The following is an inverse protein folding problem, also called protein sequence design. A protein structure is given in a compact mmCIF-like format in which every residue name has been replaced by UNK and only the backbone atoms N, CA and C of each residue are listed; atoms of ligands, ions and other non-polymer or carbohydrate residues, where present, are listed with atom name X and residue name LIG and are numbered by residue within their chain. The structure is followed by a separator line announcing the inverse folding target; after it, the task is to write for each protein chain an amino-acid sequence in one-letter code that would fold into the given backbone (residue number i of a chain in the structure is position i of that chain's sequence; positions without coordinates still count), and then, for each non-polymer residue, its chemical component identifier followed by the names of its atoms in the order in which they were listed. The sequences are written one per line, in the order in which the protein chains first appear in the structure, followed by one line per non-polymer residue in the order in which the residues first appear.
data_IF_151633960269
#
_entry.id   IF_151633960269
#
_cell.length_a   1.000
_cell.length_b   1.000
_cell.length_c   1.000
_cell.angle_alpha   90.00
_cell.angle_beta   90.00
_cell.angle_gamma   90.00
#
_symmetry.space_group_name_H-M   'P 1'
#
loop_
_entity.id
_entity.type
_entity.pdbx_description
1 polymer ?
#
# COMPACT_ATOMS: atom_id res chain seq x y z
N UNK A 1 15.18 13.51 20.15
CA UNK A 1 15.89 13.12 21.56
C UNK A 1 14.99 12.41 21.85
N UNK A 2 14.93 10.81 21.62
CA UNK A 2 13.90 9.97 22.50
C UNK A 2 14.61 8.67 22.76
N UNK A 3 15.77 8.58 22.82
CA UNK A 3 16.60 7.40 23.17
C UNK A 3 15.96 6.37 24.17
N UNK A 4 14.58 5.91 24.53
CA UNK A 4 14.33 4.87 25.40
C UNK A 4 13.78 3.45 24.92
N UNK A 5 15.19 2.63 24.76
CA UNK A 5 14.79 1.64 24.53
C UNK A 5 14.09 0.98 25.14
N UNK A 6 12.84 0.09 24.95
CA UNK A 6 12.09 -1.15 25.63
C UNK A 6 12.52 -1.66 24.97
N UNK A 7 12.65 -3.13 25.10
CA UNK A 7 13.73 -4.16 24.78
C UNK A 7 12.24 -5.01 23.47
N UNK A 8 11.18 -4.49 23.68
CA UNK A 8 9.93 -4.88 22.64
C UNK A 8 9.95 -4.38 21.41
N UNK A 9 10.60 -2.72 21.33
CA UNK A 9 11.38 -1.89 19.97
C UNK A 9 12.38 -2.68 19.07
N UNK A 10 12.86 -3.76 19.67
CA UNK A 10 13.91 -4.25 18.67
C UNK A 10 13.58 -4.89 17.62
N UNK A 11 12.16 -5.65 17.22
CA UNK A 11 11.93 -6.03 16.68
C UNK A 11 11.32 -4.79 15.68
N UNK A 12 10.61 -3.85 16.20
CA UNK A 12 10.09 -2.65 15.58
C UNK A 12 10.97 -1.89 14.72
N UNK A 13 12.29 -1.96 15.72
CA UNK A 13 13.59 -1.04 15.04
C UNK A 13 14.38 -1.74 13.75
N UNK A 14 14.49 -2.81 13.99
CA UNK A 14 14.90 -3.89 12.65
C UNK A 14 14.16 -4.09 11.44
N UNK A 15 12.90 -3.66 11.41
CA UNK A 15 11.74 -3.87 10.54
C UNK A 15 11.94 -2.14 10.13
N UNK A 16 11.91 -1.17 10.78
CA UNK A 16 12.50 -0.03 10.36
C UNK A 16 13.51 0.34 9.88
N UNK A 17 15.06 0.05 10.46
CA UNK A 17 15.78 -0.43 9.52
C UNK A 17 16.17 -0.67 8.24
N UNK A 18 15.06 -2.30 7.94
CA UNK A 18 15.59 -2.95 6.99
C UNK A 18 14.52 -2.53 5.76
N UNK A 19 13.05 -2.01 6.60
CA UNK A 19 12.29 -1.97 5.22
C UNK A 19 11.66 -0.97 5.22
N UNK A 20 11.84 0.08 5.79
CA UNK A 20 10.89 1.32 6.03
C UNK A 20 11.61 2.84 5.59
N UNK A 21 12.85 2.87 6.23
CA UNK A 21 13.74 3.92 5.49
C UNK A 21 13.34 5.21 5.28
N UNK A 22 12.34 5.46 6.32
CA UNK A 22 11.42 6.52 5.91
C UNK A 22 11.27 7.73 7.29
N UNK A 23 11.18 8.50 7.69
CA UNK A 23 11.12 9.80 8.48
C UNK A 23 10.76 9.37 9.91
N UNK A 24 9.76 8.75 10.09
CA UNK A 24 8.89 8.95 11.26
C UNK A 24 8.39 7.23 12.16
N UNK A 25 8.58 7.07 13.21
CA UNK A 25 8.35 5.72 14.31
C UNK A 25 6.28 5.67 13.59
N UNK A 26 5.54 7.20 13.24
CA UNK A 26 4.09 7.37 13.12
C UNK A 26 3.84 6.52 12.21
N UNK A 27 4.33 6.66 10.64
CA UNK A 27 4.30 6.12 9.68
C UNK A 27 4.25 4.59 10.01
N UNK A 28 5.52 3.74 10.50
CA UNK A 28 5.85 2.58 10.65
C UNK A 28 4.34 2.09 11.06
N UNK A 29 3.55 2.97 12.22
CA UNK A 29 2.50 1.86 13.00
C UNK A 29 1.60 1.86 12.16
N UNK A 30 1.07 3.26 11.31
CA UNK A 30 0.12 2.83 10.46
C UNK A 30 0.45 1.81 8.97
N UNK A 31 1.67 2.11 8.55
CA UNK A 31 2.23 0.88 7.70
C UNK A 31 1.99 -0.75 8.12
N UNK A 32 2.62 -0.89 9.58
CA UNK A 32 2.15 -2.06 10.02
C UNK A 32 0.54 -2.41 10.22
N UNK A 33 -0.30 -1.55 10.67
CA UNK A 33 -1.72 -1.48 10.83
C UNK A 33 -2.18 -2.35 9.49
N UNK A 34 -1.86 -1.68 8.25
CA UNK A 34 -2.18 -1.82 6.84
C UNK A 34 -1.95 -3.30 6.65
N UNK A 35 -0.71 -3.45 7.07
CA UNK A 35 -0.09 -5.11 6.86
C UNK A 35 -0.73 -5.96 7.72
N UNK A 36 -1.76 -5.43 8.80
CA UNK A 36 -2.36 -6.53 9.92
C UNK A 36 -3.43 -7.03 9.22
N UNK A 37 -3.70 -5.79 8.29
CA UNK A 37 -5.14 -5.78 8.28
C UNK A 37 -5.42 -6.64 6.49
N UNK A 38 -4.45 -6.64 5.91
CA UNK A 38 -4.27 -7.13 4.65
C UNK A 38 -3.63 -9.14 4.50
N UNK A 39 -3.60 -9.16 6.01
CA UNK A 39 -3.62 -10.12 6.60
C UNK A 39 -4.58 -11.10 7.22
N UNK A 40 -5.18 -10.10 8.17
CA UNK A 40 -6.80 -10.75 9.15
C UNK A 40 -7.78 -10.92 7.91
N UNK A 41 -7.76 -10.41 6.61
CA UNK A 41 -8.94 -10.33 5.39
C UNK A 41 -8.82 -11.69 5.00
N UNK A 42 -7.45 -12.33 5.30
CA UNK A 42 -7.31 -14.12 4.68
C UNK A 42 -8.07 -15.03 5.63
N UNK A 43 -8.11 -14.46 6.68
CA UNK A 43 -9.03 -15.33 7.71
C UNK A 43 -10.49 -16.18 6.90
N UNK A 44 -10.54 -17.02 6.92
CA UNK A 44 -11.70 -17.94 6.34
C UNK A 44 -13.29 -17.32 7.37
N UNK A 45 -13.97 -16.69 6.76
CA UNK A 45 -15.10 -16.02 7.05
C UNK A 45 -14.86 -14.62 8.02
N UNK A 46 -13.90 -14.08 7.12
CA UNK A 46 -13.53 -12.65 8.17
C UNK A 46 -14.20 -11.29 6.76
N UNK A 47 -13.90 -12.20 5.31
CA UNK A 47 -14.42 -11.39 4.30
C UNK A 47 -15.17 -10.28 3.79
N UNK A 48 -15.10 -9.37 4.44
CA UNK A 48 -16.94 -8.52 3.72
C UNK A 48 -16.06 -7.34 2.50
N UNK A 49 -16.46 -7.36 1.24
CA UNK A 49 -16.07 -6.38 0.36
C UNK A 49 -16.18 -4.83 0.51
N UNK A 50 -17.45 -4.47 1.26
CA UNK A 50 -17.71 -2.86 1.46
C UNK A 50 -17.31 -2.79 2.90
N UNK A 51 -16.76 -3.34 3.89
CA UNK A 51 -16.01 -2.89 4.70
C UNK A 51 -14.56 -2.46 4.71
N UNK A 52 -13.91 -3.70 3.37
CA UNK A 52 -12.92 -3.30 3.64
C UNK A 52 -12.29 -2.33 2.42
N UNK A 53 -13.27 -1.93 1.55
CA UNK A 53 -13.06 -0.64 0.44
C UNK A 53 -12.94 0.90 1.73
N UNK A 54 -14.06 0.54 2.75
CA UNK A 54 -14.63 2.16 3.50
C UNK A 54 -13.47 1.86 4.36
N UNK A 55 -12.87 0.95 4.98
CA UNK A 55 -11.62 1.06 5.58
C UNK A 55 -9.91 1.23 4.83
N UNK A 56 -9.94 0.98 3.46
CA UNK A 56 -9.00 1.40 2.67
C UNK A 56 -8.98 2.56 2.46
N UNK A 57 -9.96 3.05 1.85
CA UNK A 57 -10.00 4.36 1.92
C UNK A 57 -10.43 5.21 3.43
N UNK A 58 -10.16 5.01 4.05
CA UNK A 58 -10.37 5.83 5.76
C UNK A 58 -8.69 5.64 5.99
N UNK A 59 -8.03 4.85 5.59
CA UNK A 59 -6.41 4.97 6.12
C UNK A 59 -5.62 5.10 5.06
N UNK A 60 -5.50 4.86 4.15
CA UNK A 60 -5.27 4.87 3.06
C UNK A 60 -5.27 6.33 2.33
N UNK A 61 -6.43 6.70 2.10
CA UNK A 61 -6.35 7.86 1.44
C UNK A 61 -6.62 9.01 2.57
N UNK A 62 -6.88 8.76 4.04
CA UNK A 62 -6.41 10.11 4.95
C UNK A 62 -4.74 10.32 4.87
N UNK A 63 -4.09 9.28 5.11
CA UNK A 63 -2.46 9.15 4.89
C UNK A 63 -1.98 9.48 4.51
N UNK A 64 -2.47 9.75 2.73
CA UNK A 64 -2.47 10.59 1.62
C UNK A 64 -2.42 11.81 1.62
N UNK A 65 -3.57 12.33 2.04
CA UNK A 65 -3.80 13.58 2.46
C UNK A 65 -2.88 14.33 3.39
N UNK A 66 -3.28 13.60 4.59
CA UNK A 66 -2.07 14.28 5.68
C UNK A 66 -0.74 15.00 4.96
N UNK A 67 0.48 13.25 4.51
CA UNK A 67 1.14 13.82 4.02
C UNK A 67 1.28 15.18 2.45
N UNK A 68 0.40 14.89 1.89
CA UNK A 68 0.01 15.76 1.07
C UNK A 68 -0.26 17.26 1.67
N UNK A 69 -1.11 17.58 2.92
CA UNK A 69 -1.39 18.88 3.12
C UNK A 69 -0.05 19.55 3.88
N UNK A 70 0.47 18.46 4.40
CA UNK A 70 1.76 18.85 5.30
C UNK A 70 2.88 19.71 4.36
N UNK A 71 3.02 19.14 3.09
CA UNK A 71 4.05 19.22 1.99
C UNK A 71 3.52 20.14 1.40
N UNK A 72 2.31 20.87 1.04
CA UNK A 72 1.76 21.65 0.37
C UNK A 72 1.79 22.82 1.31
N UNK A 73 1.61 23.16 2.63
CA UNK A 73 1.80 24.26 4.15
C UNK A 73 3.42 24.38 4.59
N UNK A 74 4.63 23.49 4.03
CA UNK A 74 6.10 23.59 4.26
C UNK A 74 6.59 24.45 3.39
N UNK A 75 6.65 23.79 1.93
CA UNK A 75 6.84 24.32 0.46
C UNK A 75 6.02 24.49 -0.17
N UNK A 76 5.61 25.69 -0.59
CA UNK A 76 4.54 25.55 -1.77
C UNK A 76 5.76 25.42 -3.04
N UNK A 77 6.63 26.37 -3.46
CA UNK A 77 7.72 26.53 -4.39
C UNK A 77 8.31 24.96 -4.57
N UNK A 78 8.85 24.65 -3.44
CA UNK A 78 9.55 23.64 -3.68
C UNK A 78 8.82 22.41 -4.60
N UNK A 79 7.41 22.06 -3.80
CA UNK A 79 6.44 21.86 -4.30
C UNK A 79 5.96 21.94 -5.94
N UNK A 80 5.67 22.59 -6.58
CA UNK A 80 5.62 23.22 -7.54
C UNK A 80 6.91 22.58 -8.71
N UNK A 81 7.85 23.08 -8.08
CA UNK A 81 9.38 22.43 -8.26
C UNK A 81 9.44 21.33 -8.76
N UNK A 82 8.82 20.51 -8.00
CA UNK A 82 9.27 18.99 -8.20
C UNK A 82 8.20 18.47 -9.54
N UNK A 83 7.99 19.01 -9.56
CA UNK A 83 6.99 18.13 -10.70
C UNK A 83 8.05 18.62 -12.65
N UNK A 84 8.67 19.09 -11.97
CA UNK A 84 10.31 19.19 -13.35
C UNK A 84 10.86 18.58 -13.26
N UNK A 85 11.17 17.76 -14.01
CA UNK A 85 12.31 16.62 -14.30
C UNK A 85 13.57 17.62 -14.20
N UNK A 86 14.58 17.50 -13.39
CA UNK A 86 16.20 18.31 -14.05
C UNK A 86 16.24 17.61 -15.06
N UNK A 87 16.84 18.62 -16.27
CA UNK A 87 17.30 18.60 -17.27
C UNK A 87 16.30 18.62 -18.51
N UNK A 88 15.04 18.39 -18.20
CA UNK A 88 14.16 18.40 -19.76
C UNK A 88 14.37 19.66 -19.98
N UNK A 89 14.30 19.60 -21.95
CA UNK A 89 14.35 20.43 -22.76
C UNK A 89 12.71 21.48 -22.89
N UNK A 90 13.53 22.62 -22.58
CA UNK A 90 11.79 23.56 -22.15
C UNK A 90 11.01 23.69 -23.30
N UNK A 91 11.22 23.31 -24.24
CA UNK A 91 10.08 22.88 -25.33
C UNK A 91 9.23 21.61 -24.64
N UNK A 92 9.28 20.70 -24.13
CA UNK A 92 8.13 19.71 -23.87
C UNK A 92 8.32 19.99 -21.96
N UNK A 93 8.69 20.43 -21.44
CA UNK A 93 8.58 20.88 -19.70
C UNK A 93 7.08 21.54 -19.95
N UNK A 94 6.59 21.71 -20.19
CA UNK A 94 4.84 21.71 -20.09
C UNK A 94 3.98 20.76 -20.42
N UNK A 95 4.06 20.18 -20.82
CA UNK A 95 3.62 18.83 -21.15
C UNK A 95 3.52 17.58 -19.96
N UNK A 96 5.20 17.56 -19.68
CA UNK A 96 5.67 16.57 -18.63
C UNK A 96 5.38 16.90 -17.37
N UNK A 97 5.01 17.95 -17.13
CA UNK A 97 4.70 18.52 -15.52
C UNK A 97 3.32 18.42 -15.66
N UNK A 98 2.30 18.52 -16.45
CA UNK A 98 1.00 18.02 -16.70
C UNK A 98 1.04 16.61 -16.93
N UNK A 99 1.40 16.05 -17.48
CA UNK A 99 1.67 14.97 -16.81
C UNK A 99 2.20 13.61 -15.77
N UNK A 100 3.16 14.71 -14.84
CA UNK A 100 2.99 14.29 -13.97
C UNK A 100 2.27 14.65 -12.65
N UNK A 101 1.61 16.01 -12.83
CA UNK A 101 0.82 15.86 -11.59
C UNK A 101 -0.99 15.29 -12.26
N UNK A 102 -1.08 15.00 -13.41
CA UNK A 102 -2.34 13.62 -13.44
C UNK A 102 -1.87 12.27 -12.80
N UNK A 103 -0.53 12.04 -12.68
CA UNK A 103 0.32 10.71 -12.22
C UNK A 103 0.19 10.82 -10.89
N UNK A 104 0.58 12.25 -10.32
CA UNK A 104 0.33 11.95 -8.79
C UNK A 104 -1.19 12.56 -8.36
N UNK A 105 -2.19 12.78 -8.72
CA UNK A 105 -3.79 12.41 -8.52
C UNK A 105 -4.04 10.94 -8.80
N UNK A 106 -3.88 10.38 -9.80
CA UNK A 106 -4.21 8.84 -9.92
C UNK A 106 -3.56 7.96 -9.02
N UNK A 107 -2.28 8.55 -8.60
CA UNK A 107 -1.77 7.46 -7.51
C UNK A 107 -2.41 6.71 -6.57
N UNK A 108 -2.99 7.87 -5.50
CA UNK A 108 -3.86 7.28 -4.42
C UNK A 108 -5.18 6.27 -4.68
N UNK A 109 -5.64 6.59 -6.06
CA UNK A 109 -6.88 5.65 -6.29
C UNK A 109 -6.22 4.43 -6.97
N UNK A 110 -5.73 4.67 -7.99
CA UNK A 110 -4.47 2.93 -8.24
C UNK A 110 -4.04 2.14 -7.03
N UNK A 111 -3.94 3.19 -5.97
CA UNK A 111 -3.30 2.36 -4.39
C UNK A 111 -4.31 1.59 -3.50
N UNK A 112 -5.44 2.07 -3.83
CA UNK A 112 -6.87 1.79 -3.18
C UNK A 112 -7.54 0.81 -4.02
N UNK A 113 -7.46 0.82 -5.37
CA UNK A 113 -8.28 -0.47 -6.16
C UNK A 113 -7.46 -1.44 -6.04
N UNK A 114 -6.10 -1.75 -6.37
CA UNK A 114 -4.94 -2.53 -6.64
C UNK A 114 -5.39 -4.15 -5.46
N UNK A 115 -5.16 -3.39 -4.25
CA UNK A 115 -5.15 -4.46 -3.11
C UNK A 115 -6.61 -4.79 -3.14
N UNK A 116 -7.81 -3.66 -3.73
CA UNK A 116 -9.12 -4.27 -3.45
C UNK A 116 -9.72 -5.70 -4.60
N UNK A 117 -9.29 -4.94 -6.02
CA UNK A 117 -9.60 -6.37 -6.99
C UNK A 117 -9.14 -7.43 -6.56
N UNK A 118 -7.81 -7.19 -6.34
CA UNK A 118 -6.39 -8.51 -5.89
C UNK A 118 -7.32 -9.80 -4.61
N UNK A 119 -7.83 -8.71 -3.78
CA UNK A 119 -8.28 -9.88 -2.24
C UNK A 119 -9.80 -10.10 -3.02
N UNK A 120 -10.47 -9.26 -3.49
CA UNK A 120 -11.77 -9.89 -3.77
C UNK A 120 -12.01 -11.23 -4.56
N UNK A 121 -11.00 -11.13 -5.68
CA UNK A 121 -10.74 -12.15 -6.58
C UNK A 121 -10.13 -13.34 -6.19
N UNK A 122 -9.14 -12.91 -5.22
CA UNK A 122 -8.71 -14.55 -4.49
C UNK A 122 -9.68 -15.11 -3.34
N UNK A 123 -10.45 -14.06 -3.01
CA UNK A 123 -11.69 -14.50 -2.09
C UNK A 123 -12.52 -15.32 -3.09
N UNK A 124 -12.86 -15.11 -3.85
CA UNK A 124 -13.92 -16.02 -5.04
C UNK A 124 -13.37 -16.73 -5.41
N UNK A 125 -11.91 -16.70 -5.91
CA UNK A 125 -11.32 -18.13 -6.41
C UNK A 125 -11.09 -18.72 -5.56
N UNK A 126 -10.81 -18.87 -3.85
CA UNK A 126 -10.51 -19.78 -3.39
C UNK A 126 -12.13 -20.30 -2.99
N UNK A 127 -13.53 -19.40 -3.21
CA UNK A 127 -14.66 -20.27 -2.27
C UNK A 127 -14.89 -21.52 -3.67
N UNK A 128 -14.84 -20.97 -5.34
CA UNK A 128 -15.40 -21.75 -6.19
C UNK A 128 -13.83 -22.62 -6.15
N UNK A 129 -12.74 -22.56 -6.00
CA UNK A 129 -11.94 -23.75 -5.67
C UNK A 129 -12.06 -24.53 -4.70
N UNK A 130 -12.78 -23.72 -3.90
CA UNK A 130 -12.92 -24.88 -2.81
C UNK A 130 -14.35 -25.60 -2.78
N UNK A 131 -15.80 -25.44 -3.61
CA UNK A 131 -16.52 -25.86 -4.17
C UNK A 131 -15.85 -27.45 -4.93
N UNK A 132 -14.77 -27.02 -5.90
CA UNK A 132 -14.44 -28.46 -6.56
C UNK A 132 -13.87 -29.16 -5.72
N UNK A 133 -13.50 -28.95 -4.62
CA UNK A 133 -12.44 -29.73 -3.86
C UNK A 133 -13.43 -30.84 -2.75
N UNK A 134 -14.90 -30.22 -2.98
CA UNK A 134 -15.74 -31.65 -2.76
C UNK A 134 -16.05 -32.49 -3.62
N UNK A 135 -15.83 -32.06 -5.25
CA UNK A 135 -15.63 -33.70 -6.30
C UNK A 135 -15.01 -34.20 -6.12
N UNK A 136 -13.54 -33.62 -6.35
CA UNK A 136 -12.48 -34.59 -6.62
C UNK A 136 -11.59 -33.70 -5.57
N UNK A 137 -10.71 -34.67 -4.63
CA UNK A 137 -9.78 -34.38 -4.21
C UNK A 137 -8.03 -33.95 -4.70
N UNK A 138 -8.20 -33.96 -6.01
CA UNK A 138 -6.92 -33.07 -6.51
C UNK A 138 -7.53 -32.13 -6.76
N UNK A 139 -8.26 -31.63 -6.67
CA UNK A 139 -8.62 -29.54 -6.79
C UNK A 139 -7.80 -29.11 -5.23
N UNK A 140 -7.37 -29.89 -3.95
CA UNK A 140 -7.53 -29.88 -2.61
C UNK A 140 -5.43 -29.13 -2.96
N UNK A 141 -4.91 -29.49 -4.05
CA UNK A 141 -3.36 -29.32 -4.18
C UNK A 141 -3.52 -27.75 -4.78
N UNK A 142 -4.19 -27.68 -5.68
CA UNK A 142 -4.67 -26.43 -6.59
C UNK A 142 -5.43 -25.05 -5.24
N UNK A 143 -5.90 -25.31 -4.03
CA UNK A 143 -6.36 -24.62 -3.75
C UNK A 143 -5.06 -24.08 -2.23
N UNK A 144 -4.28 -25.20 -1.85
CA UNK A 144 -3.03 -24.98 -1.48
C UNK A 144 -1.86 -23.74 -2.12
N UNK A 145 -2.01 -23.96 -3.19
CA UNK A 145 -0.68 -23.16 -4.01
C UNK A 145 -1.68 -21.54 -4.41
N UNK A 146 -3.41 -21.64 -4.34
CA UNK A 146 -3.72 -20.55 -4.34
C UNK A 146 -3.40 -19.70 -2.81
N UNK A 147 -3.59 -20.40 -1.60
CA UNK A 147 -3.12 -19.93 -0.60
C UNK A 147 -2.07 -19.41 -0.64
N UNK A 148 -0.85 -19.38 -0.97
CA UNK A 148 0.55 -19.31 -0.96
C UNK A 148 0.59 -18.19 -1.66
N UNK A 149 0.02 -18.56 -3.35
CA UNK A 149 0.15 -17.25 -4.06
C UNK A 149 -0.40 -16.09 -3.24
N UNK A 150 -1.94 -16.01 -2.53
CA UNK A 150 -2.53 -14.91 -2.00
C UNK A 150 -1.98 -14.12 -0.81
N UNK A 151 -1.27 -15.05 -0.17
CA UNK A 151 -0.16 -14.27 0.86
C UNK A 151 1.16 -13.22 -0.09
N UNK A 152 1.60 -14.04 -0.78
CA UNK A 152 2.18 -13.45 -1.59
C UNK A 152 2.23 -11.47 -2.23
N UNK A 153 0.72 -11.96 -3.00
CA UNK A 153 -0.08 -11.13 -3.24
C UNK A 153 -0.21 -10.32 -2.31
N UNK A 154 -0.44 -10.36 -1.27
CA UNK A 154 -0.69 -9.34 -0.03
C UNK A 154 0.23 -8.69 0.24
N UNK A 155 1.92 -9.40 0.36
CA UNK A 155 2.74 -8.74 1.02
C UNK A 155 3.45 -8.34 -0.07
N UNK A 156 3.66 -8.24 -1.01
CA UNK A 156 3.54 -7.51 -2.56
C UNK A 156 2.98 -6.43 -2.55
N UNK A 157 1.69 -6.17 -2.49
CA UNK A 157 1.12 -5.05 -2.19
C UNK A 157 1.08 -4.07 -1.14
N UNK A 158 1.24 -4.66 -0.20
CA UNK A 158 1.86 -3.95 1.18
C UNK A 158 3.07 -2.92 0.97
N UNK A 159 4.24 -4.02 0.00
CA UNK A 159 5.29 -3.47 -0.21
C UNK A 159 5.09 -1.95 -1.51
N UNK A 160 4.21 -2.31 -1.86
CA UNK A 160 3.67 -1.01 -3.18
C UNK A 160 3.53 -0.07 -2.38
N UNK A 161 2.48 -0.02 -1.38
CA UNK A 161 1.75 0.43 -1.09
C UNK A 161 2.94 1.40 0.07
N UNK A 162 3.42 0.92 0.43
CA UNK A 162 4.74 1.31 1.65
C UNK A 162 5.98 2.35 0.55
N UNK A 163 5.89 2.20 -1.16
CA UNK A 163 6.76 2.42 -1.46
C UNK A 163 6.06 3.48 -2.18
N UNK A 164 5.15 3.58 -2.47
CA UNK A 164 4.47 4.88 -3.14
C UNK A 164 4.39 5.88 -2.58
N UNK A 165 3.46 5.44 -1.06
CA UNK A 165 3.69 6.45 0.07
C UNK A 165 5.27 7.16 0.55
N UNK A 166 6.35 6.55 0.15
CA UNK A 166 7.83 7.22 0.19
C UNK A 166 7.83 7.79 -0.65
N UNK A 167 7.79 7.79 -2.28
CA UNK A 167 7.83 8.67 -3.20
C UNK A 167 6.96 9.48 -3.00
N UNK A 168 5.59 9.62 -2.20
CA UNK A 168 4.90 10.82 -2.14
C UNK A 168 5.79 11.64 -1.15
N UNK A 169 6.58 11.44 -0.41
CA UNK A 169 6.74 12.58 0.65
C UNK A 169 8.17 13.52 -0.24
N UNK A 170 8.80 12.37 -1.39
CA UNK A 170 10.08 12.73 -1.58
C UNK A 170 9.49 14.24 -3.44
N UNK A 171 8.75 13.94 -3.62
CA UNK A 171 7.81 15.02 -4.83
C UNK A 171 6.93 15.25 -4.30
#
# INVERSE_FOLDING_TARGET
MFFNFNSYSSLVSLLYAYVVQMFSYYYLVIVLCIMTLFLSYRIPYVYSPFFFVIFLVCVVFTSFLAMWFWRVVSDFNVFFGGFVPIGTPLYICPLVCLAETISYIIRPFVLIFRPFINITLGCAGAVVVGNFCFVSWWWFFLMILLFFYEVFVALVHWFIVTNILAFSVDH
#
